data_IF_076791486536
#
_entry.id   IF_076791486536
#
_cell.length_a   1.000
_cell.length_b   1.000
_cell.length_c   1.000
_cell.angle_alpha   90.00
_cell.angle_beta   90.00
_cell.angle_gamma   90.00
#
_symmetry.space_group_name_H-M   'P 1'
#
loop_
_entity.id
_entity.type
_entity.pdbx_description
1 polymer ?
#
# COMPACT_ATOMS: atom_id res chain seq x y z
N UNK A 1 -28.53 24.24 -1.89
CA UNK A 1 -29.45 23.47 -0.80
C UNK A 1 -28.82 22.96 0.21
N UNK A 2 -28.92 24.13 1.21
CA UNK A 2 -28.61 23.23 2.81
C UNK A 2 -29.65 22.52 3.37
N UNK A 3 -29.94 21.63 3.17
CA UNK A 3 -30.51 20.51 4.02
C UNK A 3 -30.28 20.97 5.97
N UNK A 4 -31.19 21.57 6.22
CA UNK A 4 -31.25 21.31 7.66
C UNK A 4 -31.85 20.04 8.18
N UNK A 5 -30.86 19.08 8.44
CA UNK A 5 -31.67 17.78 8.86
C UNK A 5 -31.56 17.81 10.88
N UNK A 6 -32.57 17.78 11.18
CA UNK A 6 -33.26 18.29 12.61
C UNK A 6 -31.82 17.29 13.51
N UNK A 7 -31.59 17.83 13.93
CA UNK A 7 -30.61 17.37 15.51
C UNK A 7 -30.47 16.06 15.73
N UNK A 8 -31.40 15.45 15.46
CA UNK A 8 -31.60 14.01 16.04
C UNK A 8 -32.05 13.31 14.96
N UNK A 9 -31.65 12.39 14.00
CA UNK A 9 -32.02 11.23 12.90
C UNK A 9 -32.65 9.81 14.05
N UNK A 10 -33.42 9.36 14.09
CA UNK A 10 -33.64 8.40 14.55
C UNK A 10 -33.82 6.90 13.67
N UNK A 11 -32.69 6.13 13.75
CA UNK A 11 -33.09 4.49 12.30
C UNK A 11 -33.41 3.68 13.33
N UNK A 12 -34.32 2.42 12.92
CA UNK A 12 -34.77 1.45 13.56
C UNK A 12 -33.58 0.75 12.90
N UNK A 13 -32.82 -0.22 13.66
CA UNK A 13 -32.22 -1.57 13.42
C UNK A 13 -32.53 -2.23 13.86
N UNK A 14 -33.03 -3.49 13.32
CA UNK A 14 -32.99 -4.90 13.32
C UNK A 14 -31.83 -6.03 14.17
N UNK A 15 -31.88 -6.09 15.03
CA UNK A 15 -30.86 -7.06 15.65
C UNK A 15 -31.85 -7.82 16.59
N UNK A 16 -30.84 -9.15 17.16
CA UNK A 16 -32.19 -10.28 17.59
C UNK A 16 -33.16 -10.32 18.44
N UNK A 17 -33.40 -9.31 19.07
CA UNK A 17 -34.55 -8.98 20.24
C UNK A 17 -35.09 -7.98 19.70
N UNK A 18 -35.58 -7.65 18.03
CA UNK A 18 -36.23 -6.27 17.68
C UNK A 18 -35.46 -5.25 17.03
N UNK A 19 -36.51 -3.78 17.21
CA UNK A 19 -36.00 -2.41 16.75
C UNK A 19 -35.45 -1.90 18.02
N UNK A 20 -33.83 -1.26 18.29
CA UNK A 20 -33.88 -0.50 19.14
C UNK A 20 -33.80 0.73 17.77
N UNK A 21 -34.29 1.93 18.57
CA UNK A 21 -33.92 3.40 18.39
C UNK A 21 -32.20 3.66 18.54
N UNK A 22 -31.69 3.99 17.56
CA UNK A 22 -30.46 4.64 17.53
C UNK A 22 -30.79 6.22 17.06
N UNK A 23 -29.27 6.80 18.21
CA UNK A 23 -29.51 8.21 18.28
C UNK A 23 -28.51 8.15 16.90
N UNK A 24 -28.28 9.21 15.89
CA UNK A 24 -27.29 9.43 15.06
C UNK A 24 -27.19 11.03 14.99
N UNK A 25 -26.11 11.51 15.17
CA UNK A 25 -26.21 13.12 14.47
C UNK A 25 -25.75 13.20 13.07
N UNK A 26 -26.44 13.99 12.64
CA UNK A 26 -25.99 14.86 10.86
C UNK A 26 -24.71 14.52 10.72
N UNK A 27 -23.52 15.00 11.30
CA UNK A 27 -22.30 14.65 11.41
C UNK A 27 -22.11 13.19 10.79
N UNK A 28 -22.88 12.23 11.78
CA UNK A 28 -22.49 10.70 11.54
C UNK A 28 -22.63 10.21 10.37
N UNK A 29 -24.11 10.69 9.75
CA UNK A 29 -24.76 10.46 8.54
C UNK A 29 -24.40 10.88 7.77
N UNK A 30 -23.91 12.05 7.65
CA UNK A 30 -22.49 12.32 6.58
C UNK A 30 -21.40 11.55 6.26
N UNK A 31 -20.58 11.09 7.42
CA UNK A 31 -19.50 10.30 7.56
C UNK A 31 -19.61 8.71 6.63
N UNK A 32 -20.85 8.37 7.50
CA UNK A 32 -21.21 7.42 6.45
C UNK A 32 -21.51 6.92 5.23
N UNK A 33 -22.41 8.22 4.66
CA UNK A 33 -22.50 8.17 3.44
C UNK A 33 -21.11 8.77 2.72
N UNK A 34 -20.31 9.42 3.09
CA UNK A 34 -19.30 10.44 2.55
C UNK A 34 -17.91 10.31 2.14
N UNK A 35 -17.82 9.72 3.39
CA UNK A 35 -16.34 9.52 3.98
C UNK A 35 -15.94 7.81 4.01
N UNK A 36 -14.56 7.93 3.12
CA UNK A 36 -14.10 6.50 2.77
C UNK A 36 -13.51 5.93 3.77
N UNK A 37 -12.88 5.16 4.15
CA UNK A 37 -11.92 4.53 5.24
C UNK A 37 -12.73 4.72 6.94
N UNK A 38 -13.95 5.16 6.91
CA UNK A 38 -14.67 5.33 8.30
C UNK A 38 -14.80 4.09 8.63
N UNK A 39 -14.39 3.83 10.04
CA UNK A 39 -14.13 2.51 10.88
C UNK A 39 -14.88 3.65 12.07
N UNK A 40 -16.21 2.55 11.99
CA UNK A 40 -17.43 2.80 12.92
C UNK A 40 -17.34 1.99 14.32
N UNK A 41 -16.45 1.14 14.56
CA UNK A 41 -16.08 0.87 15.75
C UNK A 41 -14.73 2.15 16.68
N UNK A 42 -14.18 2.28 16.05
CA UNK A 42 -12.80 2.85 16.69
C UNK A 42 -12.69 4.33 16.77
N UNK A 43 -13.57 5.39 14.92
CA UNK A 43 -14.01 6.46 15.19
C UNK A 43 -14.76 6.89 16.01
N UNK A 44 -14.83 6.56 17.18
CA UNK A 44 -15.78 7.67 18.33
C UNK A 44 -16.12 8.82 18.24
N UNK A 45 -15.78 9.72 17.60
CA UNK A 45 -15.36 11.23 17.80
C UNK A 45 -15.75 11.92 16.28
N UNK A 46 -16.52 12.64 16.34
CA UNK A 46 -15.99 13.78 14.63
C UNK A 46 -14.87 15.19 15.04
N UNK A 47 -14.20 15.28 14.25
CA UNK A 47 -13.36 16.82 14.28
C UNK A 47 -13.84 17.43 13.38
N UNK A 48 -14.64 18.34 13.32
CA UNK A 48 -15.48 20.02 12.85
C UNK A 48 -14.86 20.59 12.71
N UNK A 49 -13.98 20.68 10.46
CA UNK A 49 -13.23 21.75 10.59
C UNK A 49 -13.46 23.32 11.56
N UNK A 50 -12.37 23.53 11.87
CA UNK A 50 -12.69 25.16 12.21
C UNK A 50 -13.39 25.07 13.97
N UNK A 51 -13.38 23.63 14.15
CA UNK A 51 -14.10 23.60 15.39
C UNK A 51 -15.75 23.97 15.57
N UNK A 52 -16.15 24.32 13.99
CA UNK A 52 -17.36 24.26 13.77
C UNK A 52 -18.63 22.99 13.63
N UNK A 53 -19.15 22.89 15.05
CA UNK A 53 -19.96 21.60 14.60
C UNK A 53 -21.57 21.75 14.39
N UNK A 54 -21.59 23.24 13.31
CA UNK A 54 -22.84 23.66 12.74
C UNK A 54 -22.44 22.91 11.14
N UNK A 55 -21.05 22.83 10.58
CA UNK A 55 -20.77 22.33 9.17
C UNK A 55 -20.66 21.30 9.28
N UNK A 56 -21.89 20.59 8.98
CA UNK A 56 -21.17 18.93 8.39
C UNK A 56 -21.03 18.77 6.87
N UNK A 57 -20.75 19.56 6.35
CA UNK A 57 -19.88 19.43 4.79
C UNK A 57 -18.92 18.27 5.28
N UNK A 58 -19.09 17.04 3.78
CA UNK A 58 -18.28 15.81 4.11
C UNK A 58 -16.90 16.32 4.53
N UNK A 59 -16.24 17.26 3.19
CA UNK A 59 -14.76 17.32 3.58
C UNK A 59 -14.02 17.74 4.47
N UNK A 60 -15.40 18.56 5.67
CA UNK A 60 -14.92 19.23 6.83
C UNK A 60 -15.13 18.33 7.62
N UNK A 61 -15.37 17.06 7.79
CA UNK A 61 -15.47 16.24 9.11
C UNK A 61 -14.60 15.31 8.82
N UNK A 62 -14.14 14.94 9.91
CA UNK A 62 -12.59 14.26 10.24
C UNK A 62 -13.20 13.31 11.38
N UNK A 63 -13.39 11.80 11.04
CA UNK A 63 -13.60 11.13 11.72
C UNK A 63 -12.17 10.30 12.81
N UNK A 64 -12.33 10.65 14.03
CA UNK A 64 -11.07 10.75 15.06
C UNK A 64 -11.57 9.63 16.20
N UNK A 65 -10.17 9.13 16.97
CA UNK A 65 -10.57 8.58 17.99
C UNK A 65 -10.62 9.86 19.11
N UNK A 66 -11.07 9.24 20.15
CA UNK A 66 -11.13 10.24 21.34
C UNK A 66 -9.53 11.07 21.67
N UNK A 67 -8.76 9.92 21.42
CA UNK A 67 -7.20 10.71 21.97
C UNK A 67 -7.07 11.70 20.69
N UNK A 68 -7.39 11.19 19.61
CA UNK A 68 -6.95 12.21 18.35
C UNK A 68 -7.68 13.51 18.30
N UNK A 69 -9.18 13.47 18.59
CA UNK A 69 -9.80 14.56 19.06
C UNK A 69 -9.00 15.84 20.25
N UNK A 70 -8.70 15.06 21.07
CA UNK A 70 -7.95 15.53 22.40
C UNK A 70 -7.00 16.05 21.38
N UNK A 71 -6.00 15.23 21.11
CA UNK A 71 -4.85 16.31 20.35
C UNK A 71 -5.28 17.17 19.16
N UNK A 72 -6.06 17.21 18.50
CA UNK A 72 -6.64 18.39 17.62
C UNK A 72 -6.98 19.42 18.21
N UNK A 73 -7.99 19.11 19.22
CA UNK A 73 -8.08 20.07 20.41
C UNK A 73 -7.22 21.03 20.73
N UNK A 74 -6.65 20.31 21.49
CA UNK A 74 -5.21 21.00 22.34
C UNK A 74 -4.52 21.91 21.19
N UNK A 75 -3.93 21.32 20.09
CA UNK A 75 -3.05 22.17 18.77
C UNK A 75 -4.26 23.36 18.48
N UNK A 76 -5.99 23.47 18.10
CA UNK A 76 -6.17 24.13 17.99
C UNK A 76 -6.64 25.50 18.70
N UNK A 77 -6.69 24.78 20.26
CA UNK A 77 -6.51 25.80 21.42
C UNK A 77 -5.42 26.91 21.56
N UNK A 78 -4.22 25.68 21.07
CA UNK A 78 -2.84 26.63 21.66
C UNK A 78 -2.66 27.73 20.28
N UNK A 79 -2.89 27.22 19.09
CA UNK A 79 -2.31 28.10 17.48
C UNK A 79 -4.01 28.69 17.26
N UNK A 80 -4.60 28.68 17.95
CA UNK A 80 -6.27 29.61 17.41
C UNK A 80 -6.69 28.95 15.98
N UNK A 81 -5.80 27.80 15.25
CA UNK A 81 -6.15 27.16 14.46
C UNK A 81 -6.03 25.86 14.10
N UNK A 82 -6.01 24.97 13.59
CA UNK A 82 -5.31 24.03 12.79
C UNK A 82 -6.03 23.21 11.14
N UNK A 83 -4.73 23.27 10.56
CA UNK A 83 -4.97 23.21 8.97
C UNK A 83 -5.05 21.81 9.10
N UNK A 84 -5.62 21.37 7.81
CA UNK A 84 -6.33 20.25 7.50
C UNK A 84 -5.35 19.49 7.49
N UNK A 85 -3.73 19.54 6.74
CA UNK A 85 -2.57 18.92 6.69
C UNK A 85 -2.07 18.49 8.41
N UNK A 86 -2.43 19.07 9.38
CA UNK A 86 -1.99 19.15 10.30
C UNK A 86 -2.89 17.70 11.03
N UNK A 87 -4.10 17.87 11.20
CA UNK A 87 -5.16 17.25 11.46
C UNK A 87 -4.88 15.92 10.73
N UNK A 88 -4.62 15.49 9.35
CA UNK A 88 -4.38 14.28 8.33
C UNK A 88 -3.17 13.86 9.06
N UNK A 89 -1.90 14.47 9.72
CA UNK A 89 -1.13 14.01 10.01
C UNK A 89 -1.37 13.17 11.87
N UNK A 90 -2.17 14.00 12.21
CA UNK A 90 -2.60 14.05 13.93
C UNK A 90 -3.37 12.03 13.54
N UNK A 91 -4.06 11.86 12.75
CA UNK A 91 -5.69 11.32 12.20
C UNK A 91 -4.48 10.17 11.42
N UNK A 92 -3.22 10.24 10.75
CA UNK A 92 -2.85 8.74 10.78
C UNK A 92 -1.43 8.64 11.03
N UNK A 93 -1.54 9.43 11.89
CA UNK A 93 0.17 9.03 13.22
C UNK A 93 -0.33 8.16 14.36
N UNK A 94 -0.43 6.11 13.40
CA UNK A 94 -0.76 5.48 14.34
C UNK A 94 0.39 5.45 15.62
N UNK A 95 0.16 6.33 16.68
CA UNK A 95 0.96 6.56 17.92
C UNK A 95 1.03 4.75 17.99
N UNK A 96 1.91 4.32 18.50
CA UNK A 96 2.26 2.83 18.89
C UNK A 96 3.14 2.98 20.40
N UNK A 97 2.46 2.99 21.11
CA UNK A 97 3.28 3.39 22.99
C UNK A 97 3.14 1.36 23.28
N UNK A 98 3.84 0.96 23.03
CA UNK A 98 3.83 -0.41 24.08
C UNK A 98 3.72 -0.71 25.45
N UNK A 99 3.61 0.64 26.18
CA UNK A 99 3.29 0.38 27.69
C UNK A 99 1.84 0.52 27.58
N UNK A 100 0.88 1.18 26.40
CA UNK A 100 -0.61 1.83 27.13
C UNK A 100 -1.20 0.86 26.21
N UNK A 101 -0.83 -0.52 25.39
CA UNK A 101 -1.65 -1.66 24.62
C UNK A 101 -1.16 -2.90 25.37
N UNK A 102 -2.51 -3.67 24.89
CA UNK A 102 -2.24 -5.18 25.60
C UNK A 102 -1.01 -5.77 25.06
N UNK A 103 -0.33 -6.39 26.23
CA UNK A 103 1.02 -7.07 25.57
C UNK A 103 1.44 -8.03 24.46
N UNK A 104 0.04 -8.60 24.23
CA UNK A 104 0.22 -9.20 22.87
C UNK A 104 0.11 -8.37 21.38
N UNK A 105 -0.80 -7.36 21.50
CA UNK A 105 -0.23 -6.47 20.16
C UNK A 105 1.00 -6.11 20.04
N UNK A 106 1.50 -5.67 20.99
CA UNK A 106 3.37 -5.36 20.97
C UNK A 106 4.36 -6.43 20.81
N UNK A 107 3.85 -7.55 20.95
CA UNK A 107 4.84 -8.86 20.63
C UNK A 107 5.26 -8.93 19.20
N UNK A 108 6.28 -8.71 18.87
CA UNK A 108 7.21 -8.82 17.65
C UNK A 108 6.40 -10.81 17.08
N UNK A 109 5.50 -10.95 16.69
CA UNK A 109 5.52 -12.26 16.80
C UNK A 109 5.62 -13.08 15.28
N UNK A 110 5.49 -11.83 14.24
CA UNK A 110 5.94 -11.99 12.84
C UNK A 110 7.37 -12.10 12.61
N UNK A 111 8.06 -13.21 12.43
CA UNK A 111 9.49 -13.42 11.96
C UNK A 111 10.08 -12.67 13.15
N UNK A 112 9.76 -12.36 14.72
CA UNK A 112 10.63 -11.79 15.52
C UNK A 112 10.37 -9.85 15.29
N UNK A 113 10.15 -9.56 14.45
CA UNK A 113 10.27 -8.29 13.54
C UNK A 113 8.96 -7.21 13.85
N UNK A 114 7.78 -8.46 13.03
CA UNK A 114 6.57 -7.74 12.64
C UNK A 114 5.28 -7.66 13.85
N UNK A 115 4.66 -7.06 13.91
CA UNK A 115 4.08 -6.76 14.99
C UNK A 115 2.45 -6.19 14.61
N UNK A 116 1.45 -6.43 15.19
CA UNK A 116 -0.03 -5.97 14.98
C UNK A 116 -0.15 -4.28 14.84
N UNK A 117 0.50 -3.98 16.08
CA UNK A 117 -0.02 -2.55 17.17
C UNK A 117 -1.19 -2.47 16.74
N UNK A 118 -1.48 -0.87 17.18
CA UNK A 118 -3.15 -0.40 17.85
C UNK A 118 -3.99 -1.13 18.63
N UNK A 119 -5.16 -0.81 18.79
CA UNK A 119 -6.10 -1.28 19.62
C UNK A 119 -7.05 -2.67 19.38
N UNK A 120 -6.79 -2.61 18.19
CA UNK A 120 -7.70 -3.58 17.90
C UNK A 120 -7.94 -5.30 18.19
N UNK A 121 -8.52 -5.51 18.56
CA UNK A 121 -8.16 -7.25 18.45
C UNK A 121 -8.59 -7.94 17.38
N UNK A 122 -9.61 -7.69 16.93
CA UNK A 122 -10.45 -8.03 15.65
C UNK A 122 -9.14 -8.20 14.51
N UNK A 123 -8.30 -8.57 14.31
CA UNK A 123 -7.25 -8.25 12.44
C UNK A 123 -8.05 -9.44 12.14
N UNK A 124 -8.87 -8.71 10.62
CA UNK A 124 -9.07 -9.50 9.58
C UNK A 124 -7.87 -10.23 8.79
N UNK A 125 -7.59 -11.65 9.45
CA UNK A 125 -6.39 -12.49 9.38
C UNK A 125 -6.37 -12.59 7.29
N UNK A 126 -7.30 -12.29 7.48
CA UNK A 126 -7.90 -12.78 5.44
C UNK A 126 -8.00 -11.72 5.03
N UNK A 127 -8.25 -10.52 5.19
CA UNK A 127 -8.23 -9.07 4.82
C UNK A 127 -6.26 -8.78 3.71
N UNK A 128 -7.12 -8.68 2.43
CA UNK A 128 -5.47 -8.28 1.65
C UNK A 128 -4.62 -7.69 1.89
N UNK A 129 -4.56 -6.77 3.11
CA UNK A 129 -3.48 -5.92 3.83
C UNK A 129 -2.66 -6.71 4.62
N UNK A 130 -3.34 -7.32 5.48
CA UNK A 130 -2.85 -8.45 6.63
C UNK A 130 -1.85 -9.37 5.32
N UNK A 131 -2.35 -9.91 4.94
CA UNK A 131 -2.19 -11.21 3.95
C UNK A 131 -0.33 -10.35 2.89
N UNK A 132 -0.45 -9.31 2.64
CA UNK A 132 0.50 -8.50 1.89
C UNK A 132 1.51 -8.12 2.72
N UNK A 133 1.29 -7.66 3.92
CA UNK A 133 1.81 -7.39 5.02
C UNK A 133 2.71 -8.33 5.77
N UNK A 134 2.32 -9.69 5.81
CA UNK A 134 2.50 -10.52 6.82
C UNK A 134 3.52 -11.56 5.16
N UNK A 135 3.25 -11.63 4.38
CA UNK A 135 4.02 -11.85 3.40
C UNK A 135 5.39 -11.62 2.74
N UNK A 136 5.51 -9.63 2.89
CA UNK A 136 6.25 -9.03 2.77
C UNK A 136 7.33 -9.08 4.37
N UNK A 137 6.53 -9.33 5.25
CA UNK A 137 7.69 -9.41 6.44
C UNK A 137 8.12 -10.73 6.74
N UNK A 138 7.41 -12.32 6.05
CA UNK A 138 8.29 -13.47 5.90
C UNK A 138 9.07 -13.63 4.70
N UNK A 139 9.31 -12.75 3.57
CA UNK A 139 10.17 -12.58 2.40
C UNK A 139 11.59 -12.21 3.00
N UNK A 140 11.46 -11.25 3.80
CA UNK A 140 12.45 -10.45 4.67
C UNK A 140 13.47 -11.35 5.79
N UNK A 141 12.57 -11.74 6.64
CA UNK A 141 13.21 -12.44 7.82
C UNK A 141 13.12 -14.27 7.77
N UNK A 142 12.14 -14.85 7.18
CA UNK A 142 11.91 -16.03 7.22
C UNK A 142 12.98 -17.37 6.56
N UNK A 143 13.56 -17.54 7.63
CA UNK A 143 14.79 -18.13 7.32
C UNK A 143 14.59 -19.83 6.18
N UNK A 144 13.24 -20.15 6.25
CA UNK A 144 12.59 -21.72 5.38
C UNK A 144 12.63 -20.72 4.06
N UNK A 145 12.12 -19.59 3.90
CA UNK A 145 11.58 -18.74 2.72
C UNK A 145 12.85 -18.22 1.93
N UNK A 146 14.41 -18.07 2.87
CA UNK A 146 15.23 -18.11 2.38
C UNK A 146 16.42 -18.95 2.03
N UNK A 147 15.70 -20.04 2.07
CA UNK A 147 16.68 -21.34 1.60
C UNK A 147 16.12 -21.72 0.63
N UNK A 148 14.65 -21.20 0.12
CA UNK A 148 14.05 -21.65 -1.42
C UNK A 148 14.40 -20.68 -2.17
N UNK A 149 14.34 -18.93 -1.73
CA UNK A 149 14.51 -18.27 -2.13
C UNK A 149 15.61 -17.10 -1.95
N UNK A 150 16.82 -17.41 -1.96
CA UNK A 150 18.00 -16.55 -1.32
C UNK A 150 18.47 -15.17 -1.67
N UNK A 151 17.04 -14.62 -2.86
CA UNK A 151 17.38 -13.02 -3.58
C UNK A 151 16.38 -12.54 -2.18
N UNK A 152 15.81 -13.02 -1.17
CA UNK A 152 15.70 -12.40 -0.04
C UNK A 152 16.43 -12.46 0.94
N UNK A 153 17.65 -12.35 1.38
CA UNK A 153 18.22 -12.54 2.56
C UNK A 153 18.57 -11.34 2.89
N UNK A 154 19.01 -10.17 1.97
CA UNK A 154 19.51 -8.99 2.70
C UNK A 154 18.49 -7.78 2.36
N UNK A 155 17.00 -8.23 2.23
CA UNK A 155 15.75 -7.51 2.30
C UNK A 155 15.32 -7.02 3.59
N UNK A 156 14.60 -5.90 3.78
CA UNK A 156 14.51 -5.44 5.10
C UNK A 156 13.22 -4.52 4.79
N UNK A 157 12.59 -4.63 5.70
CA UNK A 157 11.42 -3.35 6.23
C UNK A 157 11.28 -2.57 7.31
N UNK A 158 10.97 -1.15 6.97
CA UNK A 158 11.30 -0.13 7.66
C UNK A 158 10.76 -0.48 8.95
N UNK A 159 11.11 0.15 9.39
CA UNK A 159 10.80 0.68 10.94
C UNK A 159 9.21 0.85 10.89
N UNK A 160 9.08 1.75 10.31
CA UNK A 160 7.27 1.92 10.24
C UNK A 160 6.30 1.30 9.81
N UNK A 161 6.98 0.80 8.97
CA UNK A 161 5.80 -1.02 7.96
C UNK A 161 6.35 -2.28 8.90
N UNK A 162 7.02 -2.57 10.07
CA UNK A 162 6.93 -3.43 11.14
C UNK A 162 5.69 -3.17 11.53
N UNK A 163 5.12 -2.30 12.18
CA UNK A 163 3.92 -1.90 12.69
C UNK A 163 2.78 -2.12 11.53
N UNK A 164 2.10 -3.30 11.94
CA UNK A 164 0.87 -3.44 10.19
C UNK A 164 -0.38 -2.31 10.24
N UNK A 165 -0.37 -1.55 11.29
CA UNK A 165 -1.22 -0.75 11.39
C UNK A 165 -0.85 0.52 10.67
N UNK A 166 0.77 0.86 10.78
CA UNK A 166 1.10 2.11 9.52
C UNK A 166 0.93 1.18 8.04
N UNK A 167 1.70 0.11 8.04
CA UNK A 167 1.54 -0.84 6.56
C UNK A 167 -0.13 -0.50 6.10
N UNK A 168 -0.85 -1.21 6.94
CA UNK A 168 -2.37 -1.00 6.51
C UNK A 168 -2.88 0.52 5.93
N UNK A 169 -2.52 1.45 6.76
CA UNK A 169 -2.71 3.00 6.56
C UNK A 169 -2.13 3.03 4.91
N UNK A 170 -0.96 3.05 4.75
CA UNK A 170 -0.19 3.18 3.40
C UNK A 170 -1.21 1.88 2.23
N UNK A 171 -1.50 0.88 2.57
CA UNK A 171 -2.22 -0.19 1.84
C UNK A 171 -3.59 0.47 1.35
N UNK A 172 -4.43 0.83 2.05
CA UNK A 172 -5.79 1.66 2.31
C UNK A 172 -5.50 2.67 0.75
N UNK A 173 -4.51 3.50 1.38
CA UNK A 173 -4.53 4.90 0.30
C UNK A 173 -3.69 4.26 -1.17
N UNK A 174 -3.40 3.24 -1.19
CA UNK A 174 -2.43 2.59 -2.38
C UNK A 174 -3.31 1.77 -3.25
N UNK A 175 -4.21 1.16 -2.70
CA UNK A 175 -4.60 -0.67 -3.29
C UNK A 175 -5.84 -0.08 -4.01
N UNK A 176 -5.85 -1.12 -5.35
CA UNK A 176 -7.03 -0.43 -5.79
C UNK A 176 -7.89 -2.05 -5.85
N UNK A 177 -8.97 -1.36 -5.59
CA UNK A 177 -10.04 -2.20 -5.36
C UNK A 177 -10.48 -3.36 -6.36
N UNK A 178 -10.77 -4.24 -6.16
CA UNK A 178 -10.96 -5.12 -7.19
C UNK A 178 -9.96 -5.76 -8.29
N UNK A 179 -9.09 -5.46 -8.46
CA UNK A 179 -7.78 -5.84 -9.19
C UNK A 179 -6.91 -6.79 -8.14
N UNK A 180 -6.12 -7.83 -9.07
CA UNK A 180 -4.92 -8.56 -8.21
C UNK A 180 -3.83 -7.91 -8.60
N UNK A 181 -3.37 -7.34 -7.61
CA UNK A 181 -2.41 -6.24 -7.25
C UNK A 181 -0.93 -7.34 -6.36
N UNK A 182 -0.10 -6.99 -7.13
CA UNK A 182 1.43 -7.44 -6.18
C UNK A 182 2.03 -5.95 -5.42
N UNK A 183 2.72 -6.01 -4.42
CA UNK A 183 3.51 -5.36 -4.12
C UNK A 183 5.27 -5.70 -4.37
N UNK A 184 5.62 -4.67 -4.99
CA UNK A 184 6.41 -4.44 -5.56
C UNK A 184 7.84 -3.33 -5.17
N UNK A 185 8.68 -3.75 -4.79
CA UNK A 185 9.73 -2.36 -4.69
C UNK A 185 11.07 -2.02 -5.53
N UNK A 186 11.30 -3.02 -6.37
CA UNK A 186 12.37 -2.66 -7.88
C UNK A 186 11.91 -1.89 -8.79
N UNK A 187 10.77 -1.52 -9.08
CA UNK A 187 10.26 -0.55 -9.80
C UNK A 187 10.63 0.58 -9.29
N UNK A 188 10.88 1.21 -8.46
CA UNK A 188 10.57 2.70 -8.12
C UNK A 188 12.16 2.85 -7.71
N UNK A 189 12.99 1.61 -6.97
CA UNK A 189 14.48 2.17 -6.62
C UNK A 189 14.63 0.37 -6.09
N UNK A 190 15.31 -0.30 -7.44
CA UNK A 190 16.24 -1.34 -7.66
C UNK A 190 17.01 -1.83 -6.95
N UNK A 191 17.75 -0.77 -6.41
CA UNK A 191 19.40 -0.32 -5.18
C UNK A 191 18.33 -0.70 -3.65
N UNK A 192 17.73 -0.47 -3.53
CA UNK A 192 16.89 -0.48 -2.74
C UNK A 192 15.98 -1.82 -2.22
N UNK A 193 17.39 -2.53 -0.54
CA UNK A 193 16.77 -3.72 -0.11
C UNK A 193 15.54 -2.93 0.56
N UNK A 194 15.21 -2.16 0.98
CA UNK A 194 14.40 -2.03 1.95
C UNK A 194 12.47 -1.99 1.42
N UNK A 195 12.02 -2.17 2.00
CA UNK A 195 10.68 -2.16 1.85
C UNK A 195 10.02 -1.01 3.09
N UNK A 196 9.13 0.39 1.90
CA UNK A 196 9.17 1.16 2.79
C UNK A 196 7.72 2.06 1.45
N UNK A 197 7.21 3.09 2.41
CA UNK A 197 6.31 3.97 1.74
C UNK A 197 6.98 4.71 0.23
N UNK A 198 8.46 4.70 0.30
CA UNK A 198 8.98 5.33 -0.92
C UNK A 198 9.24 4.29 -1.92
N UNK A 199 9.77 3.00 -1.46
CA UNK A 199 10.15 2.36 -2.48
C UNK A 199 9.02 1.45 -3.48
N UNK A 200 7.97 1.28 -2.45
CA UNK A 200 6.87 0.08 -2.90
C UNK A 200 6.11 0.72 -3.59
N UNK A 201 5.31 0.04 -4.52
CA UNK A 201 3.75 0.65 -5.23
C UNK A 201 3.33 -0.92 -5.58
N UNK A 202 2.00 -0.73 -5.51
CA UNK A 202 0.98 -1.73 -5.99
C UNK A 202 1.28 -1.88 -7.62
N UNK A 203 1.42 -3.52 -8.13
CA UNK A 203 1.16 -3.28 -9.68
C UNK A 203 0.63 -4.69 -10.06
N UNK A 204 -0.07 -4.89 -11.08
CA UNK A 204 -0.76 -5.80 -12.11
C UNK A 204 0.30 -6.74 -11.78
N UNK A 205 -0.19 -8.32 -11.27
CA UNK A 205 0.86 -9.25 -11.37
C UNK A 205 1.48 -9.40 -13.10
N UNK A 206 1.02 -9.04 -13.72
CA UNK A 206 1.35 -8.82 -15.36
C UNK A 206 2.52 -7.73 -15.42
N UNK A 207 2.35 -6.68 -14.56
CA UNK A 207 3.27 -5.63 -15.02
C UNK A 207 4.57 -6.11 -13.66
N UNK A 208 4.33 -6.24 -12.89
CA UNK A 208 5.53 -7.26 -11.91
C UNK A 208 6.37 -8.37 -12.40
N UNK A 209 5.58 -8.91 -13.40
CA UNK A 209 6.60 -10.13 -14.18
C UNK A 209 6.93 -9.63 -15.40
N UNK A 210 7.22 -8.01 -15.67
CA UNK A 210 8.24 -7.69 -16.47
C UNK A 210 9.37 -7.27 -16.11
N UNK A 211 8.96 -6.40 -14.75
CA UNK A 211 9.86 -6.01 -13.86
C UNK A 211 10.85 -7.35 -13.45
N UNK A 212 10.87 -8.22 -13.06
CA UNK A 212 11.15 -9.42 -12.56
C UNK A 212 12.62 -9.65 -13.45
N UNK A 213 13.58 -9.97 -12.68
CA UNK A 213 14.75 -10.27 -12.75
C UNK A 213 15.03 -11.88 -12.69
N UNK A 214 14.87 -12.17 -14.06
CA UNK A 214 14.77 -14.51 -14.13
C UNK A 214 16.62 -14.33 -14.36
N UNK A 215 17.38 -13.39 -14.63
CA UNK A 215 18.66 -13.53 -15.18
C UNK A 215 19.08 -13.55 -16.68
N UNK A 216 19.57 -13.07 -16.96
CA UNK A 216 19.69 -12.81 -19.02
C UNK A 216 19.94 -14.21 -18.96
N UNK A 217 21.06 -15.12 -19.00
CA UNK A 217 21.28 -16.34 -19.56
C UNK A 217 20.05 -16.98 -19.68
N UNK A 218 18.86 -16.91 -19.04
CA UNK A 218 17.41 -17.83 -19.25
C UNK A 218 17.05 -17.48 -20.80
N UNK A 219 17.00 -15.92 -21.43
CA UNK A 219 16.78 -15.44 -22.47
C UNK A 219 17.63 -15.78 -23.55
N UNK A 220 18.76 -15.92 -23.20
CA UNK A 220 19.71 -16.68 -24.59
C UNK A 220 19.60 -17.65 -25.04
N UNK A 221 19.77 -18.15 -26.04
CA UNK A 221 20.13 -19.41 -26.51
C UNK A 221 20.96 -19.58 -27.66
N UNK A 222 22.33 -20.39 -27.26
CA UNK A 222 23.33 -20.70 -28.01
C UNK A 222 22.71 -21.48 -29.57
N UNK A 223 22.64 -21.44 -31.04
CA UNK A 223 22.37 -22.05 -31.95
C UNK A 223 23.81 -22.92 -32.56
N UNK A 224 23.22 -23.60 -33.27
CA UNK A 224 24.13 -25.15 -33.56
C UNK A 224 25.43 -24.24 -35.08
N UNK A 225 24.79 -23.03 -35.39
CA UNK A 225 25.58 -22.14 -36.54
C UNK A 225 26.46 -21.50 -35.32
N UNK A 226 26.33 -21.36 -33.65
CA UNK A 226 27.12 -20.57 -33.15
C UNK A 226 26.76 -19.03 -32.97
N UNK A 227 25.46 -18.72 -33.60
CA UNK A 227 24.67 -17.23 -33.36
C UNK A 227 23.73 -17.44 -31.84
N UNK A 228 23.60 -16.38 -31.34
CA UNK A 228 22.74 -16.45 -30.12
C UNK A 228 21.15 -16.14 -30.69
N UNK A 229 20.18 -17.22 -30.13
CA UNK A 229 18.56 -16.48 -30.25
C UNK A 229 18.59 -15.50 -29.08
N UNK A 230 17.61 -14.88 -29.03
CA UNK A 230 17.30 -13.67 -27.78
C UNK A 230 15.88 -13.74 -27.62
N UNK A 231 15.10 -14.34 -26.96
CA UNK A 231 13.96 -14.13 -26.80
C UNK A 231 13.45 -13.64 -25.09
N UNK A 232 12.48 -13.02 -24.95
CA UNK A 232 11.58 -12.75 -23.65
C UNK A 232 10.12 -13.01 -23.52
N UNK A 233 9.73 -13.98 -22.46
CA UNK A 233 8.53 -14.26 -21.99
C UNK A 233 7.32 -13.28 -21.39
N UNK A 234 6.60 -12.69 -22.34
CA UNK A 234 5.45 -11.59 -21.75
C UNK A 234 4.54 -12.46 -21.86
N UNK A 235 3.31 -12.76 -21.05
CA UNK A 235 1.90 -12.97 -20.68
C UNK A 235 1.98 -14.12 -21.36
N UNK A 236 3.29 -15.53 -21.22
CA UNK A 236 3.15 -16.66 -21.33
C UNK A 236 3.55 -17.07 -22.79
N UNK A 237 3.88 -15.79 -23.61
CA UNK A 237 4.33 -15.33 -24.75
C UNK A 237 5.54 -15.46 -25.17
N UNK A 238 6.32 -16.16 -25.95
CA UNK A 238 7.99 -16.19 -26.19
C UNK A 238 7.67 -14.75 -27.34
N UNK A 239 8.17 -13.99 -26.83
CA UNK A 239 8.31 -12.65 -28.03
C UNK A 239 10.22 -12.58 -28.27
N UNK A 240 10.30 -12.69 -29.92
CA UNK A 240 11.82 -13.00 -30.20
C UNK A 240 12.54 -11.17 -30.16
N UNK A 241 13.64 -11.12 -29.91
CA UNK A 241 14.25 -10.03 -29.72
C UNK A 241 15.10 -9.69 -31.12
N UNK A 242 15.70 -10.97 -31.49
CA UNK A 242 16.82 -11.12 -32.44
C UNK A 242 17.96 -12.24 -32.14
N UNK A 243 18.54 -12.52 -33.49
CA UNK A 243 19.89 -13.61 -33.42
C UNK A 243 20.83 -12.66 -33.54
N UNK A 244 22.15 -13.37 -32.49
CA UNK A 244 23.36 -12.05 -32.67
C UNK A 244 24.58 -12.97 -32.48
N UNK A 245 25.97 -12.23 -33.32
CA UNK A 245 26.98 -13.17 -33.60
C UNK A 245 27.94 -13.92 -32.21
N UNK A 246 27.40 -13.01 -31.02
CA UNK A 246 28.61 -13.24 -30.37
C UNK A 246 27.47 -13.30 -28.54
N UNK A 247 27.67 -14.07 -27.77
CA UNK A 247 27.35 -13.90 -26.14
C UNK A 247 26.97 -12.23 -25.99
N UNK A 248 28.09 -11.48 -25.83
CA UNK A 248 27.76 -10.47 -25.42
C UNK A 248 26.98 -9.25 -26.13
N UNK A 249 26.99 -9.40 -27.20
CA UNK A 249 25.87 -8.59 -28.19
C UNK A 249 24.70 -9.45 -28.26
N UNK A 250 24.05 -10.24 -27.74
CA UNK A 250 23.26 -11.08 -27.50
C UNK A 250 22.74 -10.69 -25.70
N UNK A 251 23.52 -10.40 -24.63
CA UNK A 251 23.15 -9.80 -23.70
C UNK A 251 22.87 -8.39 -23.61
N UNK A 252 23.63 -7.46 -24.55
CA UNK A 252 23.29 -6.06 -25.02
C UNK A 252 21.92 -5.44 -25.83
N UNK A 253 21.94 -7.21 -26.81
CA UNK A 253 20.24 -6.59 -27.12
C UNK A 253 19.13 -7.60 -26.81
N UNK A 254 19.62 -8.29 -25.50
CA UNK A 254 18.32 -8.26 -24.50
C UNK A 254 18.44 -7.60 -23.45
N UNK A 255 19.21 -6.48 -22.63
CA UNK A 255 18.87 -5.69 -22.33
C UNK A 255 18.43 -4.03 -23.58
N UNK A 256 18.51 -4.00 -24.31
CA UNK A 256 17.98 -3.03 -25.00
C UNK A 256 16.85 -3.38 -25.36
N UNK A 257 16.14 -4.79 -26.13
CA UNK A 257 14.91 -5.34 -26.19
C UNK A 257 13.96 -5.20 -25.06
N UNK A 258 14.55 -5.59 -23.92
CA UNK A 258 13.66 -5.36 -22.69
C UNK A 258 13.35 -3.90 -22.14
N UNK A 259 14.38 -2.96 -22.35
CA UNK A 259 14.34 -1.84 -22.32
C UNK A 259 13.34 -1.16 -23.36
N UNK A 260 13.08 -0.83 -24.49
CA UNK A 260 12.03 -1.00 -25.48
C UNK A 260 11.02 -1.36 -25.21
N UNK A 261 10.74 -2.35 -24.68
CA UNK A 261 9.47 -3.36 -24.49
C UNK A 261 8.72 -2.27 -23.32
N UNK A 262 9.39 -1.96 -22.35
CA UNK A 262 8.91 -1.42 -21.19
C UNK A 262 8.84 0.31 -21.51
N UNK A 263 9.33 0.69 -22.45
CA UNK A 263 9.18 2.19 -22.82
C UNK A 263 7.52 2.29 -23.68
N UNK A 264 7.49 1.25 -24.34
CA UNK A 264 6.36 1.02 -25.02
C UNK A 264 5.23 0.70 -24.34
N UNK A 265 5.54 -0.09 -23.13
CA UNK A 265 4.47 -0.71 -21.79
C UNK A 265 3.74 0.70 -21.23
N UNK A 266 5.10 1.82 -21.19
CA UNK A 266 4.89 2.73 -20.20
C UNK A 266 3.83 3.83 -20.94
N UNK A 267 4.23 4.19 -22.29
CA UNK A 267 3.37 4.92 -23.11
C UNK A 267 1.88 4.35 -23.45
N UNK A 268 2.02 3.01 -23.15
CA UNK A 268 0.53 2.37 -23.07
C UNK A 268 -0.22 2.82 -22.10
N UNK A 269 -0.07 2.65 -21.03
CA UNK A 269 -0.17 3.08 -19.61
C UNK A 269 -0.15 4.57 -19.52
N UNK A 270 0.16 5.09 -20.02
CA UNK A 270 0.60 6.84 -19.49
C UNK A 270 -1.26 7.21 -19.44
N UNK A 271 -1.56 8.10 -17.96
CA UNK A 271 -2.82 8.15 -17.89
C UNK A 271 -3.53 7.77 -17.21
N UNK A 272 -3.32 6.00 -17.27
CA UNK A 272 -3.69 4.78 -16.71
C UNK A 272 -3.12 4.56 -15.64
N UNK A 273 -2.27 4.99 -15.57
CA UNK A 273 -1.50 4.14 -13.84
C UNK A 273 -1.21 6.00 -13.14
N UNK A 274 -0.83 5.62 -11.77
CA UNK A 274 0.27 6.88 -11.43
C UNK A 274 1.23 7.28 -11.93
N UNK A 275 1.43 8.81 -11.82
CA UNK A 275 2.39 9.43 -12.51
C UNK A 275 4.14 8.57 -11.77
N UNK A 276 3.93 8.32 -10.58
CA UNK A 276 5.22 8.08 -10.40
C UNK A 276 5.38 6.35 -10.65
N UNK A 277 4.88 5.64 -11.29
CA UNK A 277 4.67 4.55 -11.59
C UNK A 277 5.00 4.37 -13.13
N UNK A 278 4.27 5.70 -14.07
CA UNK A 278 4.69 5.93 -15.40
C UNK A 278 6.34 6.16 -15.33
N UNK A 279 7.20 6.63 -14.18
CA UNK A 279 8.12 7.79 -14.29
C UNK A 279 9.21 6.75 -13.71
N UNK A 280 8.41 5.81 -13.03
CA UNK A 280 9.57 4.57 -12.80
C UNK A 280 9.69 3.56 -13.99
N UNK A 281 8.94 3.28 -14.55
CA UNK A 281 8.83 2.72 -16.01
C UNK A 281 9.21 2.93 -16.86
N UNK A 282 9.90 4.25 -17.15
CA UNK A 282 10.68 5.28 -17.88
C UNK A 282 12.35 5.38 -17.53
N UNK A 283 12.51 5.19 -16.08
CA UNK A 283 13.63 5.34 -16.05
C UNK A 283 13.91 4.03 -14.96
N UNK A 284 13.45 2.96 -15.67
CA UNK A 284 13.52 1.30 -14.90
C UNK A 284 15.40 0.60 -15.37
N UNK A 285 16.29 0.59 -15.16
CA UNK A 285 17.38 0.11 -15.53
C UNK A 285 17.26 -1.37 -15.34
N UNK A 286 18.33 -2.07 -16.11
CA UNK A 286 18.49 -3.54 -15.68
C UNK A 286 20.08 -3.56 -15.53
N UNK A 287 20.60 -3.51 -14.72
CA UNK A 287 22.17 -4.00 -14.47
C UNK A 287 22.91 -5.50 -15.20
N UNK A 288 23.52 -5.21 -15.23
CA UNK A 288 24.68 -6.14 -15.78
C UNK A 288 25.29 -7.19 -14.93
N UNK A 289 25.23 -8.14 -14.37
CA UNK A 289 25.94 -8.79 -13.39
C UNK A 289 26.95 -8.81 -14.24
#
# INVERSE_FOLDING_TARGET
>A
MTYTLDKNVYFKSKNRWGYRKQKVTASDLVIKMFVVNYDMKNNTMVWHKNNDTKDNYYKHLFPVTDKQYNEILRVHEQDGAIADKQIMEIVNAVEFKPDDWKPWYNKRTYEGVGYVGGEYSDIDSESNSFIKWKNMIQRCYNKKIHKLKPYYIDKNVCEEWQNYQNFKIWFDAHYILGTKVDLDKDLLCKESNMYSPETCVFMTHFLNTVFEDRGIKSNIQQNDNGTYSVSMNVLNKKMDIGVFDSEEEAHTGFIDGKIDYICDLAEKCKGKVPDYVYEGMLNYKIEID
#
